data_IF_328669472063
#
_entry.id   IF_328669472063
#
_cell.length_a   1.000
_cell.length_b   1.000
_cell.length_c   1.000
_cell.angle_alpha   90.00
_cell.angle_beta   90.00
_cell.angle_gamma   90.00
#
_symmetry.space_group_name_H-M   'P 1'
#
loop_
_entity.id
_entity.type
_entity.pdbx_description
1 polymer ?
#
# COMPACT_ATOMS: atom_id res chain seq x y z
N UNK A 1 -18.00 15.64 -19.88
CA UNK A 1 -17.70 15.92 -18.50
C UNK A 1 -18.46 15.21 -17.15
N UNK A 2 -20.06 15.22 -17.23
CA UNK A 2 -20.79 13.75 -16.33
C UNK A 2 -20.32 12.28 -16.88
N UNK A 3 -20.02 12.01 -18.33
CA UNK A 3 -19.58 10.41 -18.28
C UNK A 3 -18.68 10.27 -17.64
N UNK A 4 -17.19 10.63 -17.61
CA UNK A 4 -16.32 10.42 -16.82
C UNK A 4 -16.29 10.27 -15.57
N UNK A 5 -17.33 10.74 -14.81
CA UNK A 5 -17.06 11.23 -13.51
C UNK A 5 -17.97 9.86 -13.00
N UNK A 6 -18.95 9.69 -13.71
CA UNK A 6 -20.30 8.26 -13.63
C UNK A 6 -19.16 7.34 -13.57
N UNK A 7 -18.03 7.13 -14.25
CA UNK A 7 -17.23 5.91 -15.33
C UNK A 7 -16.29 5.65 -14.04
N UNK A 8 -15.75 6.81 -13.83
CA UNK A 8 -14.57 6.85 -12.11
C UNK A 8 -15.28 6.36 -11.25
N UNK A 9 -16.27 6.57 -11.00
CA UNK A 9 -17.11 6.13 -9.60
C UNK A 9 -17.75 5.03 -9.88
N UNK A 10 -18.14 4.55 -10.89
CA UNK A 10 -18.27 2.87 -10.61
C UNK A 10 -16.95 2.45 -10.47
N UNK A 11 -16.12 2.14 -11.42
CA UNK A 11 -14.77 1.62 -11.26
C UNK A 11 -14.49 1.22 -9.87
N UNK A 12 -14.31 2.70 -8.99
CA UNK A 12 -14.00 3.03 -7.70
C UNK A 12 -14.78 1.67 -6.70
N UNK A 13 -15.98 1.49 -7.30
CA UNK A 13 -17.04 0.83 -6.27
C UNK A 13 -16.78 -0.60 -6.75
N UNK A 14 -16.52 -0.91 -7.40
CA UNK A 14 -16.19 -2.59 -8.29
C UNK A 14 -14.99 -2.60 -7.34
N UNK A 15 -13.94 -2.41 -7.47
CA UNK A 15 -12.54 -2.45 -6.65
C UNK A 15 -12.37 -2.66 -5.78
N UNK A 16 -13.88 -1.53 -5.33
CA UNK A 16 -13.74 -1.86 -3.29
C UNK A 16 -14.66 -2.62 -2.82
N UNK A 17 -15.58 -3.52 -3.56
CA UNK A 17 -16.03 -4.43 -3.19
C UNK A 17 -15.69 -5.84 -3.78
N UNK A 18 -14.51 -5.65 -4.74
CA UNK A 18 -13.69 -7.00 -5.36
C UNK A 18 -12.58 -6.76 -3.67
N UNK A 19 -12.13 -5.72 -3.21
CA UNK A 19 -10.96 -5.63 -2.30
C UNK A 19 -11.52 -6.20 -1.13
N UNK A 20 -12.91 -5.80 -0.90
CA UNK A 20 -13.35 -6.64 0.44
C UNK A 20 -13.91 -8.02 0.13
N UNK A 21 -14.07 -8.36 -1.05
CA UNK A 21 -14.74 -10.08 -1.14
C UNK A 21 -12.62 -10.55 -0.98
N UNK A 22 -12.53 -10.24 -2.00
CA UNK A 22 -11.29 -10.61 -1.45
C UNK A 22 -10.56 -11.04 -0.36
N UNK A 23 -10.39 -9.93 0.85
CA UNK A 23 -9.74 -9.91 2.32
C UNK A 23 -10.77 -10.59 3.25
N UNK A 24 -12.35 -10.78 2.67
CA UNK A 24 -13.19 -11.87 3.51
C UNK A 24 -12.93 -13.30 3.00
N UNK A 25 -12.37 -13.62 2.28
CA UNK A 25 -12.22 -14.90 1.47
C UNK A 25 -10.78 -15.42 2.30
N UNK A 26 -9.86 -14.73 2.71
CA UNK A 26 -8.54 -14.86 2.89
C UNK A 26 -8.55 -15.01 4.38
N UNK A 27 -9.73 -14.53 5.33
CA UNK A 27 -9.73 -14.04 6.94
C UNK A 27 -9.91 -12.42 6.94
N UNK A 28 -9.98 -11.83 6.08
CA UNK A 28 -9.87 -9.89 6.45
C UNK A 28 -8.93 -8.96 6.22
N UNK A 29 -8.95 -8.19 6.03
CA UNK A 29 -7.78 -7.29 6.39
C UNK A 29 -7.19 -6.70 7.86
N UNK A 30 -6.09 -6.67 7.95
CA UNK A 30 -5.93 -6.37 9.25
C UNK A 30 -4.94 -5.02 9.14
N UNK A 31 -4.29 -4.20 8.13
CA UNK A 31 -3.93 -3.02 8.64
C UNK A 31 -4.25 -2.23 7.38
N UNK A 32 -4.23 -1.10 7.29
CA UNK A 32 -3.88 -0.62 6.06
C UNK A 32 -2.58 0.70 7.01
N UNK A 33 -1.66 0.24 5.68
CA UNK A 33 -0.26 0.78 5.17
C UNK A 33 -0.37 2.05 5.13
N UNK A 34 0.61 3.06 4.83
CA UNK A 34 0.97 3.93 4.12
C UNK A 34 2.50 4.17 4.31
N UNK A 35 3.57 4.18 3.44
CA UNK A 35 4.92 3.95 3.44
C UNK A 35 5.17 5.20 2.66
N UNK A 36 5.96 6.14 3.37
CA UNK A 36 5.85 7.52 2.76
C UNK A 36 7.65 7.92 3.06
N UNK A 37 8.22 8.31 2.02
CA UNK A 37 9.66 8.59 2.11
C UNK A 37 10.24 9.91 2.22
N UNK A 38 11.26 10.05 3.44
CA UNK A 38 11.67 11.42 3.52
C UNK A 38 12.06 12.12 2.74
N UNK A 39 12.56 13.54 3.06
CA UNK A 39 13.19 14.17 1.71
C UNK A 39 14.87 14.13 1.71
N UNK A 40 15.38 14.11 1.09
CA UNK A 40 16.34 13.91 0.49
C UNK A 40 17.36 15.05 1.06
N UNK A 41 18.59 14.59 1.80
CA UNK A 41 19.42 15.96 2.68
C UNK A 41 20.41 16.85 1.29
N UNK A 42 20.81 17.82 2.01
CA UNK A 42 21.38 18.27 0.96
C UNK A 42 22.61 17.69 0.42
N UNK A 43 23.21 17.01 1.28
CA UNK A 43 24.79 15.89 1.00
C UNK A 43 24.38 15.45 0.01
N UNK A 44 22.98 14.74 0.15
CA UNK A 44 22.79 13.66 -0.80
C UNK A 44 21.95 13.92 -2.16
N UNK A 45 21.59 15.14 -2.48
CA UNK A 45 21.29 16.65 -3.46
C UNK A 45 22.57 16.46 -4.05
N UNK A 46 23.62 17.36 -3.29
CA UNK A 46 24.72 17.68 -3.83
C UNK A 46 25.55 15.75 -4.33
N UNK A 47 24.98 14.96 -4.17
CA UNK A 47 25.77 13.70 -4.51
C UNK A 47 25.20 13.20 -5.76
N UNK A 48 23.64 13.88 -6.09
CA UNK A 48 23.28 13.63 -7.38
C UNK A 48 21.56 12.82 -6.80
N UNK A 49 21.53 13.18 -5.87
CA UNK A 49 20.67 12.11 -5.49
C UNK A 49 19.29 12.70 -5.23
N UNK A 50 18.58 13.19 -5.84
CA UNK A 50 17.98 14.38 -5.69
C UNK A 50 15.83 14.25 -5.65
N UNK A 51 15.71 13.21 -6.03
CA UNK A 51 14.09 12.77 -5.75
C UNK A 51 14.33 11.37 -5.42
N UNK A 52 13.41 10.29 -4.56
CA UNK A 52 13.20 8.96 -4.56
C UNK A 52 12.85 9.38 -5.66
N UNK A 53 13.18 8.19 -6.47
CA UNK A 53 12.34 7.76 -7.68
C UNK A 53 11.43 6.67 -7.79
N UNK A 54 10.87 6.22 -8.75
CA UNK A 54 10.08 4.85 -9.23
C UNK A 54 10.49 3.85 -8.79
N UNK A 55 11.25 3.46 -9.60
CA UNK A 55 12.57 2.25 -8.48
C UNK A 55 12.84 1.73 -7.94
N UNK A 56 13.86 3.41 -6.88
CA UNK A 56 13.76 2.86 -5.52
C UNK A 56 12.72 2.69 -4.67
N UNK A 57 11.47 3.45 -4.43
CA UNK A 57 10.18 3.34 -4.16
C UNK A 57 9.33 2.23 -4.33
N UNK A 58 9.67 1.28 -4.82
CA UNK A 58 8.53 -0.54 -5.37
C UNK A 58 10.30 -1.28 -4.82
N UNK A 59 11.07 -1.02 -4.92
CA UNK A 59 12.08 -1.88 -4.26
C UNK A 59 11.79 -1.85 -2.49
N UNK A 60 11.92 -0.33 -2.04
CA UNK A 60 11.96 -0.33 -0.58
C UNK A 60 10.00 -1.49 0.03
N UNK A 61 9.17 -0.37 -1.01
CA UNK A 61 8.04 -1.34 -0.48
C UNK A 61 8.31 -2.98 -0.46
N UNK A 62 8.30 -3.41 -1.32
CA UNK A 62 8.71 -4.86 -1.73
C UNK A 62 9.84 -5.64 -0.53
N UNK A 63 11.09 -4.84 -0.07
CA UNK A 63 11.84 -5.15 1.08
C UNK A 63 10.57 -5.18 2.40
N UNK A 64 9.26 -4.42 2.36
CA UNK A 64 8.48 -3.72 3.66
C UNK A 64 8.04 -5.07 3.54
N UNK A 65 7.34 -5.65 2.48
CA UNK A 65 6.67 -6.91 2.28
C UNK A 65 7.34 -8.52 2.50
N UNK A 66 8.97 -8.10 1.87
CA UNK A 66 9.86 -9.50 2.42
C UNK A 66 9.96 -9.45 3.46
N UNK A 67 10.00 -8.37 4.27
CA UNK A 67 10.36 -8.51 5.60
C UNK A 67 9.29 -9.20 6.66
N UNK A 68 7.47 -8.68 6.39
CA UNK A 68 6.41 -9.31 6.87
C UNK A 68 6.49 -10.61 6.71
N UNK A 69 6.83 -11.10 5.43
CA UNK A 69 6.85 -12.79 4.72
C UNK A 69 8.17 -13.33 5.74
N UNK A 70 8.94 -12.60 5.82
CA UNK A 70 10.29 -13.39 6.96
C UNK A 70 9.33 -13.29 8.17
N UNK A 71 9.04 -12.75 8.43
CA UNK A 71 8.23 -12.95 9.90
C UNK A 71 7.21 -13.61 9.87
N UNK A 72 6.06 -14.01 9.16
CA UNK A 72 4.86 -14.50 9.30
C UNK A 72 4.93 -15.67 8.27
N UNK A 73 5.72 -15.85 7.42
CA UNK A 73 5.75 -16.99 6.45
C UNK A 73 4.83 -16.35 4.98
N UNK A 74 5.41 -16.61 3.57
CA UNK A 74 4.79 -15.91 2.33
C UNK A 74 3.13 -16.52 1.90
N UNK A 75 2.55 -17.93 2.72
CA UNK A 75 1.17 -17.99 2.69
C UNK A 75 0.47 -17.83 3.61
N UNK A 76 1.18 -16.90 4.49
CA UNK A 76 0.09 -17.13 5.48
C UNK A 76 0.01 -15.27 5.69
N UNK A 77 0.44 -14.81 4.71
CA UNK A 77 0.61 -13.38 4.28
C UNK A 77 -0.26 -12.62 3.06
N UNK A 78 -1.27 -11.87 3.02
CA UNK A 78 -2.02 -11.42 1.63
C UNK A 78 -1.98 -10.00 1.70
N UNK A 79 -1.75 -9.35 0.62
CA UNK A 79 -1.53 -8.28 0.30
C UNK A 79 -1.86 -7.66 -1.22
N UNK A 80 -2.83 -6.17 -0.82
CA UNK A 80 -2.62 -5.18 -2.07
C UNK A 80 -2.36 -4.10 -2.40
N UNK A 81 -1.41 -3.95 -2.93
CA UNK A 81 -0.45 -2.54 -2.81
C UNK A 81 -0.94 -1.12 -3.92
N UNK A 82 -0.65 -0.29 -4.15
CA UNK A 82 -1.38 0.81 -4.79
C UNK A 82 0.25 2.03 -5.03
N UNK A 83 0.34 2.69 -5.94
CA UNK A 83 1.43 3.60 -5.71
C UNK A 83 0.71 4.96 -5.97
N UNK A 84 0.64 6.05 -4.96
CA UNK A 84 0.52 7.39 -5.30
C UNK A 84 1.33 8.22 -5.27
N UNK A 85 1.50 9.54 -6.40
CA UNK A 85 2.46 10.53 -6.25
C UNK A 85 2.09 11.30 -5.72
N UNK A 86 2.30 12.00 -4.45
CA UNK A 86 2.25 13.20 -3.49
C UNK A 86 2.10 14.65 -4.45
N UNK A 87 1.26 15.01 -4.86
CA UNK A 87 1.23 16.04 -5.55
C UNK A 87 2.02 17.37 -5.39
N UNK A 88 2.24 17.44 -4.09
CA UNK A 88 3.16 19.13 -3.83
C UNK A 88 4.83 18.80 -3.71
N UNK A 89 5.19 17.02 -3.42
CA UNK A 89 6.63 16.53 -3.23
C UNK A 89 6.87 16.33 -4.69
N UNK A 90 6.16 15.35 -5.32
CA UNK A 90 6.79 14.58 -6.33
C UNK A 90 6.88 13.14 -5.91
N UNK A 91 6.81 12.97 -4.97
CA UNK A 91 7.37 11.09 -4.58
C UNK A 91 6.76 10.52 -4.04
N UNK A 92 6.70 9.07 -4.60
CA UNK A 92 5.96 8.33 -3.97
C UNK A 92 5.54 7.76 -3.04
N UNK A 93 4.12 7.09 -2.94
CA UNK A 93 3.94 6.96 -1.27
C UNK A 93 3.12 5.45 -1.91
N UNK A 94 3.21 4.73 -0.97
CA UNK A 94 2.43 3.20 -1.40
C UNK A 94 1.22 2.99 -0.39
N UNK A 95 0.43 2.60 -0.60
CA UNK A 95 -0.90 2.57 0.02
C UNK A 95 -0.99 0.93 0.40
N UNK A 96 -1.31 0.10 1.37
CA UNK A 96 -1.26 -1.57 1.00
C UNK A 96 -2.40 -1.34 2.04
N UNK A 97 -3.29 -2.79 1.81
CA UNK A 97 -4.24 -3.61 2.67
C UNK A 97 -3.13 -4.54 3.01
N UNK A 98 -2.94 -5.25 3.82
CA UNK A 98 -1.90 -6.35 4.65
C UNK A 98 -3.39 -6.94 5.54
N UNK A 99 -3.49 -8.51 4.96
CA UNK A 99 -3.95 -9.51 6.00
C UNK A 99 -2.94 -10.49 6.39
N UNK A 100 -3.12 -11.37 7.75
CA UNK A 100 -2.73 -12.65 8.48
C UNK A 100 -1.50 -11.78 9.09
N UNK A 101 -1.57 -10.53 9.74
CA UNK A 101 -0.48 -9.73 10.49
C UNK A 101 -0.95 -9.34 12.23
N UNK A 102 -2.63 -10.01 12.08
CA UNK A 102 -3.01 -9.71 13.62
C UNK A 102 -1.96 -10.12 14.95
N UNK A 103 -1.22 -10.57 14.75
CA UNK A 103 -0.27 -11.31 16.17
C UNK A 103 1.19 -9.98 15.91
N UNK A 104 1.46 -9.85 14.85
CA UNK A 104 2.08 -8.53 14.86
C UNK A 104 2.00 -7.39 15.29
N UNK A 105 3.03 -6.71 16.14
CA UNK A 105 3.05 -5.49 16.75
C UNK A 105 3.42 -4.43 15.77
N UNK A 106 2.20 -3.47 15.28
CA UNK A 106 2.11 -2.30 14.23
C UNK A 106 3.46 -1.47 14.41
N UNK A 107 3.91 -0.85 15.39
CA UNK A 107 4.98 -0.17 15.79
C UNK A 107 6.02 -0.64 15.65
N UNK A 108 6.70 -2.19 15.66
CA UNK A 108 7.51 -2.44 15.33
C UNK A 108 8.06 -2.87 13.85
N UNK A 109 7.30 -2.43 13.09
CA UNK A 109 7.22 -2.52 11.28
C UNK A 109 7.38 -0.77 10.84
N UNK A 110 6.83 -0.17 11.38
CA UNK A 110 6.78 1.71 11.86
C UNK A 110 8.21 1.95 12.20
N UNK A 111 9.05 0.89 13.20
CA UNK A 111 10.08 1.43 13.60
C UNK A 111 11.50 0.90 12.56
N UNK A 112 10.69 -0.10 11.93
CA UNK A 112 11.72 -1.11 10.99
C UNK A 112 11.72 -0.14 9.70
N UNK A 113 10.70 0.31 9.02
CA UNK A 113 10.91 0.93 7.64
C UNK A 113 11.88 2.62 8.61
N UNK A 114 11.55 3.37 9.66
CA UNK A 114 12.39 4.45 9.99
C UNK A 114 13.88 3.95 10.11
N UNK A 115 13.89 3.19 10.91
CA UNK A 115 15.72 2.33 10.90
C UNK A 115 16.51 2.14 9.29
N UNK A 116 15.48 1.60 8.26
CA UNK A 116 16.11 1.35 7.27
C UNK A 116 16.05 2.87 6.56
N UNK A 117 15.85 4.04 7.38
CA UNK A 117 16.12 5.26 6.35
C UNK A 117 15.37 5.89 5.22
N UNK A 118 14.74 4.75 4.93
CA UNK A 118 13.14 5.49 4.07
C UNK A 118 12.52 6.46 4.23
N UNK A 119 11.95 6.80 5.35
CA UNK A 119 11.06 7.54 6.09
C UNK A 119 9.83 7.07 6.73
N UNK A 120 9.00 7.67 7.00
CA UNK A 120 7.63 7.45 7.70
C UNK A 120 6.67 6.05 7.19
N UNK A 121 6.45 5.59 8.47
CA UNK A 121 5.29 4.23 7.94
C UNK A 121 4.17 4.92 8.69
N UNK A 122 2.88 4.51 8.51
CA UNK A 122 1.77 5.14 9.09
C UNK A 122 1.11 3.35 8.95
N UNK A 123 1.20 2.33 10.12
CA UNK A 123 0.71 1.22 10.00
C UNK A 123 -0.51 1.05 11.02
N UNK A 124 -1.91 1.29 10.61
CA UNK A 124 -3.04 1.41 11.34
C UNK A 124 -4.04 0.30 11.39
N UNK A 125 -4.90 0.19 12.00
CA UNK A 125 -5.86 -1.29 11.91
C UNK A 125 -6.82 -0.79 10.68
N UNK A 126 -7.35 -1.77 9.96
CA UNK A 126 -8.05 -1.71 9.04
C UNK A 126 -9.99 -1.92 9.56
N UNK A 127 -10.48 -1.12 9.64
CA UNK A 127 -11.85 -0.47 9.66
C UNK A 127 -12.69 -1.09 8.86
N UNK A 128 -13.26 -2.47 9.37
CA UNK A 128 -14.38 -2.94 8.11
C UNK A 128 -15.59 -2.47 7.85
N UNK A 129 -15.96 -1.62 8.96
CA UNK A 129 -17.29 -0.74 8.65
C UNK A 129 -17.04 0.58 7.60
N UNK A 130 -15.82 0.94 7.59
CA UNK A 130 -15.82 1.83 6.33
C UNK A 130 -15.45 1.25 5.25
N UNK A 131 -14.89 0.26 5.06
CA UNK A 131 -15.02 -1.10 3.67
C UNK A 131 -13.98 -0.24 2.74
N UNK A 132 -13.77 -1.43 1.54
CA UNK A 132 -12.61 -1.53 0.46
C UNK A 132 -13.29 0.52 -0.02
N UNK A 133 -14.50 0.86 -0.38
CA UNK A 133 -14.51 1.66 -1.43
C UNK A 133 -14.06 2.85 -0.35
N UNK A 134 -14.11 3.23 0.61
CA UNK A 134 -14.00 4.63 1.63
C UNK A 134 -12.55 4.64 1.33
N UNK A 135 -11.46 3.55 1.23
CA UNK A 135 -10.28 3.53 1.26
C UNK A 135 -9.49 3.78 -0.29
N UNK A 136 -10.22 2.89 -1.21
CA UNK A 136 -9.65 3.34 -2.27
C UNK A 136 -10.05 4.81 -2.74
N UNK A 137 -11.45 4.82 -2.49
CA UNK A 137 -11.58 6.42 -3.27
C UNK A 137 -11.07 7.91 -2.56
N UNK A 138 -10.52 7.36 -1.42
CA UNK A 138 -9.97 8.36 -0.43
C UNK A 138 -8.13 8.41 -1.30
N UNK A 139 -7.55 6.93 -1.49
CA UNK A 139 -6.41 7.12 -1.61
C UNK A 139 -6.04 6.46 -3.35
N UNK A 140 -6.73 5.82 -3.75
CA UNK A 140 -6.50 4.65 -4.77
C UNK A 140 -6.79 5.19 -6.18
N UNK A 141 -7.47 6.43 -6.70
CA UNK A 141 -8.56 6.76 -7.57
C UNK A 141 -7.59 7.49 -8.80
N UNK A 142 -6.60 7.97 -8.46
CA UNK A 142 -5.71 8.58 -9.55
C UNK A 142 -5.38 7.78 -10.61
N UNK A 143 -5.19 6.71 -10.16
CA UNK A 143 -3.95 5.68 -11.16
C UNK A 143 -4.93 4.32 -11.04
N UNK A 144 -5.62 3.95 -11.44
CA UNK A 144 -5.99 2.40 -11.86
C UNK A 144 -4.88 1.48 -12.48
N UNK A 145 -3.83 1.52 -12.80
CA UNK A 145 -2.93 1.50 -13.17
C UNK A 145 -1.51 0.85 -12.64
N UNK A 146 -1.67 0.92 -11.75
CA UNK A 146 -0.80 0.37 -10.71
C UNK A 146 -1.18 -0.38 -9.50
N UNK A 147 -1.92 -1.13 -9.49
CA UNK A 147 -2.41 -1.58 -8.14
C UNK A 147 -1.88 -3.22 -8.73
N UNK A 148 -1.03 -3.46 -7.67
CA UNK A 148 -0.53 -5.08 -7.59
C UNK A 148 -1.12 -5.65 -6.33
N UNK A 149 -1.13 -7.42 -6.18
CA UNK A 149 -1.40 -7.88 -5.28
C UNK A 149 -0.56 -9.19 -5.14
N UNK A 150 -0.44 -9.51 -3.84
CA UNK A 150 0.12 -11.09 -3.36
C UNK A 150 -0.26 -12.02 -4.47
N UNK A 151 0.84 -13.33 -5.08
CA UNK A 151 0.30 -14.35 -5.33
C UNK A 151 -0.98 -15.26 -5.34
N UNK A 152 -1.05 -14.94 -3.82
CA UNK A 152 -2.01 -15.74 -3.60
C UNK A 152 -3.23 -15.67 -3.43
N UNK A 153 -3.45 -14.54 -3.94
CA UNK A 153 -5.06 -13.34 -3.89
C UNK A 153 -5.57 -14.09 -5.43
N UNK A 154 -4.44 -14.22 -6.35
CA UNK A 154 -4.59 -14.38 -7.62
C UNK A 154 -5.38 -16.53 -7.49
N UNK A 155 -4.50 -16.44 -6.84
CA UNK A 155 -5.57 -18.09 -6.69
C UNK A 155 -6.71 -18.30 -6.64
N UNK A 156 -7.18 -17.86 -5.69
CA UNK A 156 -8.85 -17.49 -5.12
C UNK A 156 -9.70 -17.51 -6.21
N UNK A 157 -9.69 -19.41 -6.73
CA UNK A 157 -10.55 -19.34 -7.89
C UNK A 157 -11.86 -18.96 -8.04
N UNK A 158 -12.60 -18.12 -8.25
CA UNK A 158 -13.71 -17.69 -8.61
C UNK A 158 -14.64 -18.74 -8.55
#
# INVERSE_FOLDING_TARGET
>A
MLIENSTKQDLRQVWGDWVDEVGQRKGGWDWFTTLTFRDRTPAEQAAGWTKVGWKYSKTACSEFLGHLGDLKGLNDLWWVRCREIQQWRGVPHWHLFIGGVQDLRRMDLVDWWHDKGYGFARVMPYEKDKGGRFYLCKYLVKELGDVEFSPNLALVNV
#
